data_IF_406645754937
#
_entry.id   IF_406645754937
#
_cell.length_a   1.000
_cell.length_b   1.000
_cell.length_c   1.000
_cell.angle_alpha   90.00
_cell.angle_beta   90.00
_cell.angle_gamma   90.00
#
_symmetry.space_group_name_H-M   'P 1'
#
loop_
_entity.id
_entity.type
_entity.pdbx_description
1 polymer ?
#
# COMPACT_ATOMS: atom_id res chain seq x y z
N UNK A 1 8.49 -4.01 -26.02
CA UNK A 1 7.89 -3.19 -26.48
C UNK A 1 7.19 -3.56 -27.80
N UNK A 2 6.98 -4.16 -27.95
CA UNK A 2 5.19 -4.60 -29.13
C UNK A 2 4.20 -4.64 -28.12
N UNK A 3 3.95 -5.26 -27.14
CA UNK A 3 2.95 -4.77 -26.08
C UNK A 3 2.30 -4.15 -25.81
N UNK A 4 3.47 -3.17 -25.43
CA UNK A 4 3.10 -1.51 -24.83
C UNK A 4 2.85 -0.94 -25.76
N UNK A 5 2.99 -1.10 -26.89
CA UNK A 5 2.66 -0.12 -27.98
C UNK A 5 1.62 -0.29 -28.26
N UNK A 6 0.84 -1.41 -28.25
CA UNK A 6 -0.12 -2.46 -28.51
C UNK A 6 -1.39 -1.96 -27.55
N UNK A 7 -1.10 -2.40 -26.19
CA UNK A 7 -1.65 -1.33 -25.00
C UNK A 7 -1.94 -0.04 -25.42
N UNK A 8 -1.00 0.77 -25.28
CA UNK A 8 -1.01 2.07 -25.61
C UNK A 8 -2.29 2.66 -26.77
N UNK A 9 -1.88 1.89 -27.81
CA UNK A 9 -2.69 1.56 -28.71
C UNK A 9 -4.27 1.64 -28.63
N UNK A 10 -4.57 0.98 -28.03
CA UNK A 10 -5.66 0.13 -27.58
C UNK A 10 -6.49 0.90 -26.84
N UNK A 11 -5.49 1.57 -25.45
CA UNK A 11 -6.28 2.36 -24.60
C UNK A 11 -6.72 3.56 -25.53
N UNK A 12 -5.72 4.14 -26.18
CA UNK A 12 -6.26 5.81 -27.07
C UNK A 12 -7.16 5.42 -27.89
N UNK A 13 -7.93 4.36 -28.40
CA UNK A 13 -8.58 3.87 -29.17
C UNK A 13 -9.98 3.85 -28.37
N UNK A 14 -9.92 3.07 -27.20
CA UNK A 14 -11.18 2.49 -26.85
C UNK A 14 -11.22 3.46 -25.22
N UNK A 15 -10.33 4.03 -24.79
CA UNK A 15 -10.21 4.77 -23.41
C UNK A 15 -10.03 5.99 -23.47
N UNK A 16 -10.42 6.77 -24.30
CA UNK A 16 -9.78 8.49 -25.52
C UNK A 16 -9.97 9.26 -23.86
N UNK A 17 -11.04 9.08 -23.16
CA UNK A 17 -11.58 9.75 -22.30
C UNK A 17 -10.53 9.92 -20.99
N UNK A 18 -9.41 8.66 -21.01
CA UNK A 18 -8.48 8.49 -19.36
C UNK A 18 -7.63 9.79 -19.62
N UNK A 19 -7.00 10.19 -18.59
CA UNK A 19 -6.13 11.51 -18.42
C UNK A 19 -4.72 10.52 -19.07
N UNK A 20 -3.86 11.53 -19.76
CA UNK A 20 -2.35 11.01 -20.33
C UNK A 20 -1.50 11.36 -19.58
N UNK A 21 -0.31 11.41 -19.70
CA UNK A 21 0.87 11.66 -18.81
C UNK A 21 1.49 10.39 -18.09
N UNK A 22 2.10 11.11 -16.52
CA UNK A 22 2.89 10.39 -15.58
C UNK A 22 1.32 9.56 -14.97
N UNK A 23 1.51 8.34 -14.95
CA UNK A 23 0.05 7.82 -14.36
C UNK A 23 -1.34 7.49 -15.27
N UNK A 24 -1.22 8.35 -16.58
CA UNK A 24 -1.65 7.98 -17.56
C UNK A 24 -2.18 6.96 -18.78
N UNK A 25 -2.79 6.81 -19.69
CA UNK A 25 -3.24 5.99 -20.71
C UNK A 25 -2.10 5.75 -21.41
N UNK A 26 -0.88 6.78 -21.78
CA UNK A 26 0.26 6.86 -21.97
C UNK A 26 1.52 6.14 -21.83
N UNK A 27 0.87 6.06 -20.04
CA UNK A 27 2.57 5.82 -19.00
C UNK A 27 2.71 4.64 -19.28
N UNK A 28 4.19 4.52 -20.72
CA UNK A 28 4.75 3.35 -20.81
C UNK A 28 5.64 2.72 -19.78
N UNK A 29 5.68 3.12 -18.54
CA UNK A 29 6.24 2.32 -17.56
C UNK A 29 5.09 1.48 -16.76
N UNK A 30 3.96 2.60 -16.58
CA UNK A 30 2.62 1.88 -15.98
C UNK A 30 2.14 0.97 -16.66
N UNK A 31 2.07 0.88 -18.05
CA UNK A 31 1.68 -0.21 -19.23
C UNK A 31 2.56 -1.14 -19.30
N UNK A 32 3.88 -1.55 -18.92
CA UNK A 32 4.73 -1.85 -18.41
C UNK A 32 4.45 -2.93 -17.15
N UNK A 33 3.66 -2.17 -16.28
CA UNK A 33 4.02 -2.78 -14.65
C UNK A 33 2.68 -3.31 -14.67
N UNK A 34 2.02 -2.72 -15.47
CA UNK A 34 0.05 -3.54 -15.94
C UNK A 34 0.78 -5.12 -16.36
N UNK A 35 0.87 -4.53 -17.91
CA UNK A 35 1.42 -5.78 -18.03
C UNK A 35 2.49 -7.41 -17.57
N UNK A 36 3.14 -6.80 -16.77
CA UNK A 36 4.22 -7.64 -16.07
C UNK A 36 2.82 -8.57 -14.52
N UNK A 37 2.07 -7.53 -13.95
CA UNK A 37 1.14 -7.80 -13.14
C UNK A 37 -0.07 -9.30 -14.01
N UNK A 38 -0.06 -8.67 -15.06
CA UNK A 38 -1.17 -9.63 -15.94
C UNK A 38 0.03 -10.73 -16.54
N UNK A 39 0.82 -11.20 -16.91
CA UNK A 39 1.77 -12.06 -17.31
C UNK A 39 1.68 -12.10 -18.68
N UNK A 40 1.56 -10.78 -19.02
CA UNK A 40 1.44 -10.01 -20.56
C UNK A 40 0.47 -10.58 -21.36
N UNK A 41 -0.53 -10.39 -20.88
CA UNK A 41 -1.74 -10.73 -20.91
C UNK A 41 -2.50 -9.58 -21.85
N UNK A 42 -2.49 -8.68 -22.59
CA UNK A 42 -2.55 -7.80 -23.30
C UNK A 42 -4.11 -7.02 -22.83
N UNK A 43 -5.18 -7.76 -23.15
CA UNK A 43 -6.59 -7.33 -22.78
C UNK A 43 -6.97 -7.55 -21.33
N UNK A 44 -6.13 -8.03 -20.17
CA UNK A 44 -6.01 -8.55 -18.95
C UNK A 44 -5.34 -6.90 -18.50
N UNK A 45 -4.23 -6.71 -19.10
CA UNK A 45 -3.67 -5.24 -18.81
C UNK A 45 -4.62 -4.36 -18.99
N UNK A 46 -5.09 -3.87 -20.48
CA UNK A 46 -5.49 -2.47 -20.67
C UNK A 46 -7.13 -2.59 -19.41
N UNK A 47 -8.05 -3.97 -19.66
CA UNK A 47 -9.31 -3.94 -18.33
C UNK A 47 -8.91 -3.47 -16.85
N UNK A 48 -7.76 -3.53 -16.78
CA UNK A 48 -7.48 -3.63 -15.48
C UNK A 48 -6.48 -2.02 -15.23
N UNK A 49 -5.81 -1.85 -16.16
CA UNK A 49 -5.25 -0.48 -15.90
C UNK A 49 -6.15 0.53 -16.55
N UNK A 50 -7.02 0.72 -17.23
CA UNK A 50 -8.43 1.25 -17.44
C UNK A 50 -9.23 1.71 -16.21
N UNK A 51 -9.60 0.34 -15.36
CA UNK A 51 -9.81 0.42 -13.95
C UNK A 51 -9.16 1.51 -13.34
N UNK A 52 -7.93 1.26 -13.03
CA UNK A 52 -6.94 1.85 -12.54
C UNK A 52 -6.88 3.64 -12.78
N UNK A 53 -6.01 3.60 -13.96
CA UNK A 53 -6.73 5.28 -14.37
C UNK A 53 -7.50 5.93 -13.28
N UNK A 54 -8.63 5.51 -14.15
CA UNK A 54 -10.13 6.38 -13.43
C UNK A 54 -10.62 6.18 -11.99
N UNK A 55 -10.37 5.23 -11.64
CA UNK A 55 -9.83 5.16 -9.89
C UNK A 55 -8.85 5.99 -9.45
N UNK A 56 -8.16 6.42 -10.22
CA UNK A 56 -6.96 7.51 -9.74
C UNK A 56 -7.40 8.61 -9.94
N UNK A 57 -8.23 9.33 -10.84
CA UNK A 57 -8.54 10.30 -11.49
C UNK A 57 -10.14 10.68 -10.41
N UNK A 58 -10.88 9.73 -10.49
CA UNK A 58 -11.95 9.93 -9.72
C UNK A 58 -11.35 9.96 -8.14
N UNK A 59 -10.49 9.42 -7.69
CA UNK A 59 -10.21 9.61 -5.96
C UNK A 59 -9.41 11.05 -5.67
N UNK A 60 -8.55 11.56 -7.14
CA UNK A 60 -8.07 12.71 -6.87
C UNK A 60 -6.60 12.46 -5.84
N UNK A 61 -5.95 11.45 -6.57
CA UNK A 61 -4.64 11.13 -6.22
C UNK A 61 -3.68 11.87 -6.75
N UNK A 62 -3.70 12.83 -7.43
CA UNK A 62 -2.79 14.24 -8.02
C UNK A 62 -3.21 14.97 -6.78
N UNK A 63 -4.11 15.36 -6.45
CA UNK A 63 -4.80 16.45 -5.85
C UNK A 63 -3.95 16.13 -3.71
N UNK A 64 -3.39 15.08 -3.87
CA UNK A 64 -3.26 14.18 -2.18
C UNK A 64 -2.12 15.23 -1.88
N UNK A 65 -1.93 16.19 -0.98
CA UNK A 65 -0.53 16.61 0.10
C UNK A 65 -0.60 16.33 1.15
N UNK A 66 0.32 17.00 1.53
CA UNK A 66 0.83 16.75 3.12
C UNK A 66 -0.37 17.55 4.03
N UNK A 67 -0.98 18.64 3.12
CA UNK A 67 -1.66 19.26 4.42
C UNK A 67 -3.45 19.22 3.56
N UNK A 68 -3.46 18.29 2.90
CA UNK A 68 -5.01 17.32 2.74
C UNK A 68 -5.34 16.72 3.26
N UNK A 69 -4.18 15.65 4.15
CA UNK A 69 -4.47 14.73 4.93
C UNK A 69 -3.85 14.91 6.47
N UNK A 70 -3.56 15.91 6.39
CA UNK A 70 -2.72 16.85 8.06
C UNK A 70 -3.93 16.06 9.08
N UNK A 71 -4.72 16.32 9.55
CA UNK A 71 -5.61 15.99 10.37
C UNK A 71 -5.96 14.56 10.37
N UNK A 72 -5.26 13.54 9.79
CA UNK A 72 -5.38 12.23 10.36
C UNK A 72 -3.92 11.47 10.65
N UNK A 73 -2.90 12.45 9.71
CA UNK A 73 -1.81 12.50 9.82
C UNK A 73 -1.31 12.81 11.01
N UNK A 74 -1.09 13.74 11.86
CA UNK A 74 -0.90 14.17 12.86
C UNK A 74 -1.62 13.21 14.35
N UNK A 75 -2.13 11.97 13.89
CA UNK A 75 -2.59 11.31 15.36
C UNK A 75 -1.27 10.21 14.91
N UNK A 76 -0.41 10.04 14.07
CA UNK A 76 0.66 9.45 14.04
C UNK A 76 0.47 7.97 13.80
N UNK A 77 -0.79 7.73 13.22
CA UNK A 77 -1.64 6.21 13.30
C UNK A 77 -0.60 5.47 11.72
N UNK A 78 0.10 6.40 10.77
CA UNK A 78 0.50 5.73 9.66
C UNK A 78 1.72 6.83 9.69
N UNK A 79 2.85 6.27 9.08
CA UNK A 79 3.98 6.81 8.42
C UNK A 79 4.75 6.08 7.62
N UNK A 80 5.84 6.72 6.40
CA UNK A 80 6.62 5.99 5.68
C UNK A 80 7.85 6.81 6.76
N UNK A 81 8.85 5.23 6.96
CA UNK A 81 10.08 5.40 8.21
C UNK A 81 10.88 5.58 7.00
N UNK A 82 11.79 6.34 8.09
CA UNK A 82 12.96 7.40 7.33
C UNK A 82 13.77 6.53 6.20
N UNK A 83 14.03 5.30 7.29
CA UNK A 83 15.13 4.21 6.48
C UNK A 83 14.35 2.92 5.77
N UNK A 84 15.16 2.99 5.12
CA UNK A 84 14.95 2.09 3.85
C UNK A 84 15.49 0.47 4.71
N UNK A 85 14.38 -0.95 4.44
CA UNK A 85 14.97 -1.82 4.82
C UNK A 85 16.23 -2.79 4.26
N UNK A 86 16.46 -3.44 4.88
CA UNK A 86 18.43 -4.59 4.22
C UNK A 86 18.21 -4.50 2.58
N UNK A 87 16.61 -4.88 2.28
CA UNK A 87 16.54 -4.65 0.64
C UNK A 87 16.69 -3.77 -0.06
N UNK A 88 17.07 -2.43 0.47
CA UNK A 88 16.99 -1.00 0.22
C UNK A 88 15.55 -0.79 -0.41
N UNK A 89 13.55 -1.09 0.39
CA UNK A 89 12.97 -0.95 -0.15
C UNK A 89 12.48 0.11 0.99
N UNK A 90 11.64 1.17 0.80
CA UNK A 90 10.49 1.74 1.68
C UNK A 90 9.54 0.99 2.41
N UNK A 91 9.42 1.48 3.89
CA UNK A 91 9.06 0.51 5.03
C UNK A 91 7.81 1.69 4.94
N UNK A 92 6.29 1.31 4.84
CA UNK A 92 5.44 1.90 5.64
C UNK A 92 5.07 1.25 7.09
N UNK A 93 4.69 2.24 8.21
CA UNK A 93 4.69 1.78 9.50
C UNK A 93 3.04 2.04 9.49
N UNK A 94 2.09 1.10 10.30
CA UNK A 94 1.08 1.63 11.01
C UNK A 94 1.05 1.02 12.60
N UNK A 95 0.56 1.92 13.23
CA UNK A 95 0.25 2.02 14.84
C UNK A 95 -0.95 1.48 15.01
N UNK A 96 -1.26 0.03 14.95
CA UNK A 96 -2.62 0.02 14.98
C UNK A 96 -3.62 0.42 16.04
N UNK A 97 -3.31 0.67 17.23
CA UNK A 97 -3.97 0.95 18.58
C UNK A 97 -4.28 2.62 18.42
N UNK A 98 -3.85 3.03 17.81
CA UNK A 98 -4.03 4.71 17.19
C UNK A 98 -5.18 4.34 15.91
N UNK A 99 -5.77 3.70 15.11
CA UNK A 99 -6.82 3.78 14.55
C UNK A 99 -8.39 3.69 15.26
N UNK A 100 -9.01 4.59 15.18
CA UNK A 100 -10.24 5.29 16.15
C UNK A 100 -11.15 5.29 14.23
N UNK A 101 -12.26 4.08 13.91
CA UNK A 101 -12.85 4.29 12.84
C UNK A 101 -14.14 5.20 13.28
N UNK A 102 -14.05 5.90 14.41
CA UNK A 102 -15.32 6.55 14.52
C UNK A 102 -15.11 8.12 14.54
N UNK A 103 -13.58 8.35 14.99
CA UNK A 103 -13.15 9.71 15.30
C UNK A 103 -13.14 10.59 13.98
N UNK A 104 -12.90 9.77 12.60
CA UNK A 104 -12.35 10.73 11.42
C UNK A 104 -13.88 10.27 10.25
N UNK A 105 -13.75 10.93 9.23
CA UNK A 105 -14.68 10.94 8.24
C UNK A 105 -14.02 9.51 7.26
N UNK A 106 -15.28 8.49 7.32
CA UNK A 106 -14.41 7.53 6.51
C UNK A 106 -13.36 7.43 5.38
N UNK A 107 -13.83 8.71 4.85
CA UNK A 107 -12.85 8.99 3.27
C UNK A 107 -11.22 9.63 3.68
N UNK A 108 -11.10 9.73 4.98
CA UNK A 108 -9.66 10.48 5.16
C UNK A 108 -8.87 9.55 5.43
N UNK A 109 -8.94 8.18 6.31
CA UNK A 109 -8.36 7.18 6.77
C UNK A 109 -7.68 6.15 5.15
N UNK A 110 -8.66 6.42 4.60
CA UNK A 110 -8.47 6.26 2.95
C UNK A 110 -7.52 7.26 1.92
N UNK A 111 -8.00 8.11 2.36
CA UNK A 111 -7.29 9.47 1.71
C UNK A 111 -5.03 9.58 2.11
N UNK A 112 -5.38 9.36 3.77
CA UNK A 112 -4.02 8.74 4.12
C UNK A 112 -3.31 7.76 3.41
N UNK A 113 -3.52 6.97 3.29
CA UNK A 113 -3.63 5.16 3.11
C UNK A 113 -2.78 5.81 1.55
N UNK A 114 -3.29 6.25 0.76
CA UNK A 114 -3.05 6.59 -0.69
C UNK A 114 -2.32 7.27 -0.67
N UNK A 115 -2.45 8.44 0.36
CA UNK A 115 -1.23 9.36 0.35
C UNK A 115 0.69 8.58 0.75
N UNK A 116 0.20 8.23 1.57
CA UNK A 116 1.48 7.00 2.24
C UNK A 116 1.84 5.93 1.16
N UNK A 117 1.18 5.41 0.50
CA UNK A 117 1.65 4.52 -0.72
C UNK A 117 2.41 5.04 -1.51
N UNK A 118 1.26 6.16 -1.92
CA UNK A 118 2.01 7.32 -3.24
C UNK A 118 3.88 8.03 -2.56
N UNK A 119 3.77 8.44 -1.02
CA UNK A 119 4.98 8.76 -0.58
C UNK A 119 6.12 7.75 -0.69
N UNK A 120 5.55 6.26 -0.20
CA UNK A 120 6.65 5.46 -0.15
C UNK A 120 6.98 4.76 -1.62
N UNK A 121 6.02 5.13 -2.46
CA UNK A 121 7.09 4.44 -3.73
C UNK A 121 7.54 5.84 -4.64
N UNK A 122 7.78 7.12 -4.30
CA UNK A 122 8.76 8.44 -4.63
C UNK A 122 9.98 7.86 -3.89
N UNK A 123 10.05 7.26 -2.66
CA UNK A 123 11.47 6.81 -1.79
C UNK A 123 11.68 5.55 -2.75
N UNK A 124 11.49 4.54 -3.36
CA UNK A 124 11.87 3.38 -4.19
C UNK A 124 13.04 3.94 -4.80
N UNK A 125 14.34 3.58 -4.83
CA UNK A 125 15.55 3.27 -5.31
C UNK A 125 15.36 3.08 -6.78
N UNK A 126 16.25 3.54 -7.81
CA UNK A 126 16.19 2.27 -9.06
C UNK A 126 16.08 0.95 -8.98
N UNK A 127 15.55 0.76 -9.99
CA UNK A 127 15.04 -0.82 -10.08
C UNK A 127 14.20 -1.65 -8.39
N UNK A 128 14.27 -0.66 -7.45
CA UNK A 128 13.52 -1.35 -7.04
C UNK A 128 11.50 -0.94 -7.00
N UNK A 129 10.70 -1.75 -6.61
CA UNK A 129 9.53 -1.81 -7.06
C UNK A 129 8.41 -2.38 -6.64
N UNK A 130 9.22 -2.37 -5.24
CA UNK A 130 8.29 -2.91 -3.74
C UNK A 130 8.20 -2.45 -2.32
N UNK A 131 7.80 -2.03 -1.77
CA UNK A 131 7.12 -1.22 -0.56
C UNK A 131 6.89 -2.55 0.80
N UNK A 132 7.63 -2.82 1.80
CA UNK A 132 7.47 -3.10 2.90
C UNK A 132 6.46 -2.85 4.09
N UNK A 133 5.73 -3.46 4.10
CA UNK A 133 4.22 -2.99 5.29
C UNK A 133 4.42 -3.32 6.43
N UNK A 134 4.11 -2.63 7.46
CA UNK A 134 4.74 -3.18 9.25
C UNK A 134 3.17 -2.55 9.83
N UNK A 135 2.69 -3.79 10.39
CA UNK A 135 1.17 -3.41 11.38
C UNK A 135 1.77 -3.47 12.82
N UNK A 136 1.97 -2.46 13.74
CA UNK A 136 2.51 -2.62 14.91
C UNK A 136 0.70 -3.05 15.63
N UNK A 137 0.60 -4.32 16.45
CA UNK A 137 -0.49 -4.41 17.36
C UNK A 137 -0.30 -4.61 18.56
N UNK A 138 0.47 -4.04 19.53
CA UNK A 138 0.77 -3.73 20.78
C UNK A 138 -0.51 -2.52 20.99
N UNK A 139 -1.50 -2.87 21.86
CA UNK A 139 -2.28 -2.29 22.23
C UNK A 139 -3.39 -2.23 21.39
N UNK A 140 -3.57 -2.74 20.45
CA UNK A 140 -5.09 -2.94 19.34
C UNK A 140 -6.17 -3.76 20.25
N UNK A 141 -7.39 -2.98 20.04
CA UNK A 141 -8.92 -3.56 21.08
C UNK A 141 -9.27 -3.65 19.52
N UNK A 142 -10.63 -3.97 20.30
CA UNK A 142 -12.04 -4.08 19.19
C UNK A 142 -12.45 -2.85 18.90
N UNK A 143 -12.06 -1.77 19.95
CA UNK A 143 -12.56 -0.52 18.80
C UNK A 143 -11.64 -0.12 18.02
N UNK A 144 -10.53 -0.33 17.87
CA UNK A 144 -9.84 -0.55 16.67
C UNK A 144 -10.03 -1.19 15.11
N UNK A 145 -10.41 -1.90 15.58
CA UNK A 145 -11.33 -2.60 14.42
C UNK A 145 -11.72 -2.41 12.97
N UNK A 146 -11.31 -1.83 12.10
CA UNK A 146 -11.98 -1.63 10.97
C UNK A 146 -12.14 -2.48 9.47
N UNK A 147 -13.19 -3.50 9.42
CA UNK A 147 -13.01 -4.33 7.72
C UNK A 147 -13.38 -3.68 6.94
N UNK A 148 -13.82 -2.37 6.94
CA UNK A 148 -14.27 -1.64 5.54
C UNK A 148 -12.54 -0.82 5.20
N UNK A 149 -12.32 -0.32 6.16
CA UNK A 149 -11.10 0.06 6.29
C UNK A 149 -9.89 -0.87 5.46
N UNK A 150 -9.93 -2.19 5.96
CA UNK A 150 -9.30 -3.12 5.74
C UNK A 150 -9.19 -4.00 4.35
N UNK A 151 -10.63 -3.44 3.83
CA UNK A 151 -11.38 -3.99 3.04
C UNK A 151 -10.74 -3.09 1.35
N UNK A 152 -10.83 -1.91 2.21
CA UNK A 152 -10.19 -0.86 1.47
C UNK A 152 -8.74 -0.51 0.66
N UNK A 153 -8.11 -0.98 2.10
CA UNK A 153 -6.93 -1.56 1.82
C UNK A 153 -6.14 -2.35 0.99
N UNK A 154 -6.85 -3.57 0.96
CA UNK A 154 -6.57 -4.48 -0.01
C UNK A 154 -6.92 -4.49 -1.26
N UNK A 155 -8.04 -4.30 -1.25
CA UNK A 155 -8.32 -3.49 -2.85
C UNK A 155 -7.84 -2.81 -3.50
N UNK A 156 -7.21 -1.78 -2.89
CA UNK A 156 -6.24 -0.62 -3.09
C UNK A 156 -4.88 -1.17 -3.65
N UNK A 157 -4.25 -2.37 -3.11
CA UNK A 157 -3.28 -3.02 -3.58
C UNK A 157 -3.35 -4.25 -4.68
N UNK A 158 -4.76 -4.49 -4.53
CA UNK A 158 -5.40 -5.52 -5.24
C UNK A 158 -5.34 -4.85 -7.05
N UNK A 159 -6.25 -4.26 -7.28
CA UNK A 159 -6.86 -3.13 -8.10
C UNK A 159 -5.53 -2.44 -8.55
N UNK A 160 -5.29 -1.09 -7.84
CA UNK A 160 -4.78 0.30 -8.29
C UNK A 160 -3.22 0.60 -7.76
N UNK A 161 -2.80 -0.55 -7.09
CA UNK A 161 -1.29 -0.79 -6.51
C UNK A 161 -0.82 -2.11 -7.30
N UNK A 162 -0.95 -2.88 -7.98
CA UNK A 162 -0.51 -4.67 -8.08
C UNK A 162 1.21 -4.57 -7.96
N UNK A 163 1.37 -5.84 -7.13
CA UNK A 163 2.83 -5.64 -7.56
C UNK A 163 3.56 -5.04 -6.23
N UNK A 164 2.90 -4.18 -6.04
CA UNK A 164 3.75 -3.18 -4.91
C UNK A 164 4.38 -3.35 -3.52
N UNK A 165 4.00 -4.81 -3.18
CA UNK A 165 3.93 -4.78 -2.08
C UNK A 165 4.92 -6.25 -1.62
N UNK A 166 6.01 -6.71 -0.95
CA UNK A 166 6.78 -7.49 -1.21
C UNK A 166 6.88 -8.49 0.09
N UNK A 167 6.11 -7.52 1.19
CA UNK A 167 5.73 -8.46 2.53
C UNK A 167 4.68 -7.13 3.50
N UNK A 168 3.71 -8.33 3.93
CA UNK A 168 3.19 -7.30 5.29
C UNK A 168 3.60 -8.36 6.80
N UNK A 169 3.71 -7.54 7.26
CA UNK A 169 4.12 -8.02 8.77
C UNK A 169 3.43 -7.50 9.95
N UNK A 170 2.84 -8.18 10.86
CA UNK A 170 1.91 -8.05 11.93
C UNK A 170 2.73 -8.19 13.18
N UNK A 171 2.75 -7.32 13.77
CA UNK A 171 3.96 -7.36 14.98
C UNK A 171 3.06 -7.53 16.39
N UNK A 172 3.40 -8.18 16.93
CA UNK A 172 2.52 -8.59 18.45
C UNK A 172 1.52 -8.70 18.59
N UNK A 173 0.40 -9.23 17.68
CA UNK A 173 -0.21 -9.56 17.51
C UNK A 173 -1.28 -10.12 18.87
N UNK A 174 -2.12 -8.84 19.19
CA UNK A 174 -3.15 -9.59 20.44
C UNK A 174 -3.89 -10.86 20.52
N UNK A 175 -4.32 -11.48 21.52
CA UNK A 175 -5.63 -12.29 21.21
C UNK A 175 -6.99 -12.31 20.48
N UNK A 176 -7.31 -10.71 20.47
CA UNK A 176 -8.19 -10.15 20.17
C UNK A 176 -8.26 -9.80 18.58
N UNK A 177 -6.91 -9.95 18.00
CA UNK A 177 -6.79 -9.45 16.85
C UNK A 177 -7.14 -10.46 15.70
N UNK A 178 -7.78 -11.87 16.36
CA UNK A 178 -7.94 -13.22 15.72
C UNK A 178 -9.25 -12.90 15.34
N UNK A 179 -10.05 -12.77 16.00
CA UNK A 179 -11.56 -12.79 15.09
C UNK A 179 -11.33 -11.79 13.64
N UNK A 180 -10.83 -10.73 14.14
CA UNK A 180 -10.61 -9.68 13.36
C UNK A 180 -9.47 -9.84 12.15
N UNK A 181 -9.09 -11.01 12.21
CA UNK A 181 -8.44 -11.61 11.15
C UNK A 181 -8.82 -12.77 10.23
N UNK A 182 -9.57 -13.36 11.09
CA UNK A 182 -10.50 -14.50 10.44
C UNK A 182 -11.06 -14.09 9.47
N UNK A 183 -11.85 -12.72 9.61
CA UNK A 183 -12.70 -11.41 8.47
C UNK A 183 -11.96 -11.08 7.44
N UNK A 184 -10.94 -10.48 7.99
CA UNK A 184 -9.85 -9.79 6.76
C UNK A 184 -9.35 -11.43 5.83
N UNK A 185 -8.99 -12.30 6.11
CA UNK A 185 -7.77 -13.47 5.99
C UNK A 185 -8.73 -13.26 4.20
N UNK A 186 -9.79 -13.50 3.98
CA UNK A 186 -10.59 -13.90 2.71
C UNK A 186 -10.81 -12.75 1.64
N UNK A 187 -10.61 -11.44 1.92
CA UNK A 187 -9.84 -10.42 1.53
C UNK A 187 -8.35 -9.81 0.74
N UNK A 188 -7.85 -10.91 0.93
CA UNK A 188 -6.36 -10.46 0.67
C UNK A 188 -6.31 -11.58 -0.68
N UNK A 189 -7.56 -12.02 -1.02
CA UNK A 189 -7.45 -12.72 -2.27
C UNK A 189 -5.64 -13.30 -3.05
N UNK A 190 -4.96 -13.38 -3.83
CA UNK A 190 -3.76 -13.46 -4.35
C UNK A 190 -2.50 -13.41 -3.21
N UNK A 191 -2.91 -12.43 -2.30
CA UNK A 191 -2.04 -11.16 -1.79
C UNK A 191 -1.51 -12.07 -0.15
N UNK A 192 -2.43 -13.04 0.02
CA UNK A 192 -1.83 -14.10 1.75
C UNK A 192 -0.64 -14.50 1.42
N UNK A 193 -0.43 -14.86 0.61
CA UNK A 193 1.17 -15.13 0.99
C UNK A 193 2.31 -13.91 1.40
N UNK A 194 1.98 -12.73 1.27
CA UNK A 194 2.81 -12.04 1.48
C UNK A 194 2.52 -11.75 3.05
N UNK A 195 1.49 -12.16 3.81
CA UNK A 195 1.42 -11.77 5.01
C UNK A 195 2.35 -12.92 6.44
N UNK A 196 2.82 -12.21 6.95
CA UNK A 196 3.17 -13.17 8.04
C UNK A 196 2.83 -12.26 9.65
N UNK A 197 2.20 -13.06 10.26
CA UNK A 197 1.42 -12.70 12.03
C UNK A 197 2.50 -13.28 12.77
N UNK A 198 2.53 -12.61 14.15
CA UNK A 198 3.41 -12.91 15.20
C UNK A 198 4.39 -12.60 15.25
N UNK A 199 5.06 -11.66 14.33
CA UNK A 199 6.45 -11.94 14.63
C UNK A 199 6.86 -10.38 16.11
N UNK A 200 7.97 -11.04 16.92
CA UNK A 200 8.37 -10.27 18.06
C UNK A 200 8.82 -9.01 16.81
N UNK A 201 9.07 -7.98 18.33
CA UNK A 201 9.66 -6.36 17.78
C UNK A 201 11.21 -6.84 17.64
N UNK A 202 11.70 -7.83 18.27
CA UNK A 202 13.17 -8.47 18.55
C UNK A 202 13.39 -8.84 17.25
N UNK A 203 12.74 -9.92 16.38
CA UNK A 203 12.55 -10.50 15.31
C UNK A 203 12.56 -9.41 14.12
N UNK A 204 11.60 -8.65 14.25
CA UNK A 204 11.19 -7.56 13.44
C UNK A 204 12.43 -6.34 12.79
N UNK A 205 13.27 -5.98 13.62
CA UNK A 205 14.29 -5.32 13.89
C UNK A 205 15.66 -6.31 13.57
N UNK A 206 16.02 -7.59 13.67
CA UNK A 206 16.99 -8.00 13.57
C UNK A 206 16.31 -8.76 11.61
N UNK A 207 15.28 -8.80 10.95
CA UNK A 207 14.71 -9.34 9.82
C UNK A 207 14.54 -7.85 8.91
N UNK A 208 14.31 -6.87 9.55
CA UNK A 208 13.74 -5.53 8.29
C UNK A 208 14.97 -4.64 8.60
N UNK A 209 16.27 -3.91 9.61
CA UNK A 209 17.06 -3.44 9.93
C UNK A 209 18.30 -3.84 9.86
N UNK A 210 19.31 -3.18 9.69
CA UNK A 210 20.84 -3.28 9.79
C UNK A 210 20.78 -3.28 11.66
N UNK A 211 21.33 -4.50 12.15
CA UNK A 211 21.97 -3.99 13.27
C UNK A 211 22.78 -2.96 13.89
N UNK A 212 23.85 -2.19 13.10
CA UNK A 212 24.23 -1.16 13.41
C UNK A 212 22.85 0.44 13.50
N UNK A 213 21.97 -0.12 13.30
CA UNK A 213 20.68 0.98 13.05
C UNK A 213 19.94 0.90 14.46
N UNK A 214 20.01 -0.10 15.22
CA UNK A 214 19.30 -0.47 16.35
C UNK A 214 19.10 0.87 17.33
N UNK A 215 20.06 2.33 17.50
CA UNK A 215 19.12 3.45 17.83
C UNK A 215 17.98 4.28 17.79
N UNK A 216 17.78 3.90 16.47
CA UNK A 216 16.45 4.87 15.75
C UNK A 216 15.26 3.98 15.73
N UNK A 217 15.39 2.68 16.27
CA UNK A 217 14.02 1.83 16.38
C UNK A 217 13.44 2.22 18.04
N UNK A 218 14.29 2.69 19.02
CA UNK A 218 13.71 2.84 20.64
C UNK A 218 12.57 3.44 20.60
N UNK A 219 11.68 4.11 19.39
CA UNK A 219 9.79 3.94 19.45
C UNK A 219 9.47 3.04 19.28
N UNK A 220 10.19 2.00 18.37
CA UNK A 220 9.14 0.61 18.78
C UNK A 220 9.31 -0.47 19.41
N UNK A 221 10.78 -0.04 20.44
CA UNK A 221 10.59 -0.85 21.14
C UNK A 221 10.73 -0.76 22.65
N UNK A 222 10.23 0.60 22.83
CA UNK A 222 9.49 0.96 23.92
C UNK A 222 8.02 2.28 23.75
#
# INVERSE_FOLDING_TARGET
MQLVVEVKESLEKEHSYLPVGKNGRDDEELILWFLKDRKFSAEEAISKLAKAIRWRHEFGVSELSEESVQCVAETGKAYVHDHLDIYNRPVLIVEASKHFPEEHEYHDDERLCVFLIEKALRKLPDGKEEILGIFDLRGFGMQNADIKFLTFLFDAFYYYYPRRLCEVLFVEAPFVFKPVWQLAKPLLKSYASLVRINLSIQFLVLKVFSVSRYSTLLHLCF
#
